data_IF_667271718582
#
_entry.id   IF_667271718582
#
_cell.length_a   1.000
_cell.length_b   1.000
_cell.length_c   1.000
_cell.angle_alpha   90.00
_cell.angle_beta   90.00
_cell.angle_gamma   90.00
#
_symmetry.space_group_name_H-M   'P 1'
#
loop_
_entity.id
_entity.type
_entity.pdbx_description
1 polymer ?
#
# COMPACT_ATOMS: atom_id res chain seq x y z
N UNK A 1 -5.79 4.90 15.68
CA UNK A 1 -5.50 4.27 16.99
C UNK A 1 -5.89 4.30 17.94
N UNK A 2 -6.93 3.29 18.53
CA UNK A 2 -7.53 3.51 19.47
C UNK A 2 -7.09 3.68 20.75
N UNK A 3 -6.77 4.32 21.36
CA UNK A 3 -6.02 4.67 22.91
C UNK A 3 -6.74 5.25 24.10
N UNK A 4 -6.97 4.09 24.96
CA UNK A 4 -7.69 4.38 26.05
C UNK A 4 -7.48 4.35 27.41
N UNK A 5 -8.12 4.66 28.55
CA UNK A 5 -7.65 4.83 29.91
C UNK A 5 -8.20 4.18 30.83
N UNK A 6 -7.69 3.03 31.47
CA UNK A 6 -8.46 2.22 32.50
C UNK A 6 -7.75 2.57 33.96
N UNK A 7 -8.87 3.60 34.43
CA UNK A 7 -8.45 3.62 35.99
C UNK A 7 -8.77 2.95 37.19
N UNK A 8 -7.78 2.06 37.72
CA UNK A 8 -7.99 1.21 38.61
C UNK A 8 -7.69 1.77 40.35
N UNK A 9 -8.64 1.26 41.21
CA UNK A 9 -8.85 2.19 42.17
C UNK A 9 -8.77 3.44 42.29
N UNK A 10 -9.61 4.30 41.74
CA UNK A 10 -9.58 5.76 41.59
C UNK A 10 -10.89 6.21 42.29
N UNK A 11 -12.13 5.28 42.30
CA UNK A 11 -13.30 5.62 43.35
C UNK A 11 -13.25 4.64 44.60
N UNK A 12 -12.11 3.90 44.56
CA UNK A 12 -12.26 3.31 45.89
C UNK A 12 -11.99 1.89 45.77
N UNK A 13 -11.55 1.15 46.97
CA UNK A 13 -10.67 0.18 47.36
C UNK A 13 -11.34 -1.19 45.46
N UNK A 14 -11.04 -1.94 45.10
CA UNK A 14 -11.02 -2.93 43.92
C UNK A 14 -12.28 -1.99 42.95
N UNK A 15 -11.77 -0.91 42.98
CA UNK A 15 -13.20 0.08 41.76
C UNK A 15 -12.16 -0.13 39.81
N UNK A 16 -12.92 0.00 39.23
CA UNK A 16 -12.34 0.02 37.68
C UNK A 16 -13.48 0.94 37.13
N UNK A 17 -12.67 2.00 36.17
CA UNK A 17 -13.31 2.84 36.08
C UNK A 17 -12.79 2.53 34.15
N UNK A 18 -13.53 2.74 33.64
CA UNK A 18 -13.00 2.19 32.05
C UNK A 18 -14.38 2.67 31.14
N UNK A 19 -14.13 3.31 29.51
CA UNK A 19 -15.15 3.06 28.80
C UNK A 19 -15.90 2.11 28.53
N UNK A 20 -16.89 2.07 28.66
CA UNK A 20 -17.85 0.73 27.91
C UNK A 20 -18.14 0.34 26.32
N UNK A 21 -17.76 1.59 26.16
CA UNK A 21 -17.61 0.89 24.32
C UNK A 21 -16.31 1.68 23.68
N UNK A 22 -15.71 1.28 22.44
CA UNK A 22 -15.17 1.57 21.59
C UNK A 22 -14.71 1.03 20.48
N UNK A 23 -14.54 1.87 19.48
CA UNK A 23 -14.58 1.75 18.34
C UNK A 23 -13.17 1.70 17.94
N UNK A 24 -12.56 1.17 16.81
CA UNK A 24 -11.26 0.69 15.91
C UNK A 24 -11.59 0.27 14.62
N UNK A 25 -10.68 0.36 14.13
CA UNK A 25 -10.66 0.20 12.64
C UNK A 25 -9.77 -1.10 12.57
N UNK A 26 -10.38 -2.13 11.50
CA UNK A 26 -9.02 -3.43 11.36
C UNK A 26 -8.25 -2.79 10.76
N UNK A 27 -7.00 -3.79 11.47
CA UNK A 27 -5.75 -3.43 11.34
C UNK A 27 -5.16 -2.24 12.22
N UNK A 28 -5.59 -1.83 12.97
CA UNK A 28 -5.22 -0.92 14.50
C UNK A 28 -5.04 -1.67 15.35
N UNK A 29 -3.88 -1.44 16.22
CA UNK A 29 -3.94 -1.59 17.54
C UNK A 29 -4.66 -0.75 18.42
N UNK A 30 -5.30 -1.96 19.80
CA UNK A 30 -6.00 -1.18 20.70
C UNK A 30 -4.59 -1.02 22.03
N UNK A 31 -4.87 0.28 22.52
CA UNK A 31 -3.58 0.41 23.64
C UNK A 31 -4.56 0.99 24.97
N UNK A 32 -4.24 -0.16 25.81
CA UNK A 32 -4.78 -0.01 26.98
C UNK A 32 -3.74 0.39 28.15
N UNK A 33 -4.08 1.39 28.08
CA UNK A 33 -3.63 2.89 29.44
C UNK A 33 -3.74 2.02 31.34
N UNK A 34 -3.45 1.00 31.62
CA UNK A 34 -3.96 0.47 33.00
C UNK A 34 -3.06 1.88 33.97
N UNK A 35 -3.71 1.84 34.47
CA UNK A 35 -3.74 3.02 35.55
C UNK A 35 -4.19 2.81 37.22
N UNK A 36 -3.44 2.57 37.87
CA UNK A 36 -3.42 2.21 39.19
C UNK A 36 -3.46 3.41 40.24
N UNK A 37 -4.43 3.45 41.41
CA UNK A 37 -4.67 4.97 42.07
C UNK A 37 -4.57 4.67 43.83
N UNK A 38 -4.74 2.88 43.96
CA UNK A 38 -4.37 2.64 45.40
C UNK A 38 -2.94 1.46 45.30
N UNK A 39 -3.35 0.46 46.02
CA UNK A 39 -2.29 -0.81 46.24
C UNK A 39 -1.71 -1.38 45.04
N UNK A 40 -0.33 -2.04 45.08
CA UNK A 40 -0.29 -2.71 44.02
C UNK A 40 -1.27 -3.98 43.80
N UNK A 41 -0.99 -4.45 42.69
CA UNK A 41 -1.85 -5.86 42.13
C UNK A 41 -1.83 -6.48 41.29
N UNK A 42 -2.65 -8.12 41.04
CA UNK A 42 -2.21 -8.47 40.24
C UNK A 42 -3.85 -8.47 39.59
N UNK A 43 -3.31 -8.52 38.10
CA UNK A 43 -4.88 -8.09 37.19
C UNK A 43 -4.21 -9.11 36.37
N UNK A 44 -5.63 -9.76 35.38
CA UNK A 44 -5.78 -10.34 34.20
C UNK A 44 -6.61 -9.63 32.82
N UNK A 45 -5.87 -9.37 32.09
CA UNK A 45 -7.04 -9.30 30.90
C UNK A 45 -6.87 -10.08 30.09
N UNK A 46 -8.50 -9.95 29.63
CA UNK A 46 -8.57 -11.70 28.66
C UNK A 46 -9.53 -10.77 27.36
N UNK A 47 -9.34 -11.51 26.61
CA UNK A 47 -10.16 -11.10 25.60
C UNK A 47 -11.36 -12.33 25.25
N UNK A 48 -12.78 -12.05 24.61
CA UNK A 48 -13.81 -12.78 24.70
C UNK A 48 -14.21 -13.11 23.46
N UNK A 49 -14.43 -13.93 22.72
CA UNK A 49 -15.05 -14.01 21.71
C UNK A 49 -14.23 -12.99 20.52
N UNK A 50 -12.86 -13.29 20.96
CA UNK A 50 -11.95 -12.10 20.07
C UNK A 50 -10.91 -12.97 18.80
N UNK A 51 -11.31 -14.16 19.37
CA UNK A 51 -10.21 -15.06 17.84
C UNK A 51 -10.55 -14.86 16.86
N UNK A 52 -11.33 -14.12 16.45
CA UNK A 52 -11.96 -13.81 14.80
C UNK A 52 -11.14 -12.17 14.38
N UNK A 53 -10.86 -11.47 15.81
CA UNK A 53 -10.39 -9.86 15.56
C UNK A 53 -9.16 -9.90 15.89
N UNK A 54 -8.43 -10.88 16.89
CA UNK A 54 -7.23 -10.47 17.38
C UNK A 54 -6.70 -11.97 17.78
N UNK A 55 -5.08 -11.63 18.23
CA UNK A 55 -4.46 -13.07 18.30
C UNK A 55 -4.25 -13.24 19.66
N UNK A 56 -4.44 -11.85 20.49
CA UNK A 56 -4.67 -11.78 21.90
C UNK A 56 -6.09 -12.24 22.45
N UNK A 57 -5.28 -13.27 23.52
CA UNK A 57 -5.79 -14.48 24.35
C UNK A 57 -6.50 -14.04 25.51
N UNK A 58 -5.37 -13.83 26.82
CA UNK A 58 -5.35 -13.11 27.86
C UNK A 58 -3.86 -13.20 28.51
N UNK A 59 -3.81 -12.27 29.03
CA UNK A 59 -2.06 -11.41 29.89
C UNK A 59 -2.51 -11.23 31.06
N UNK A 60 -1.59 -12.01 32.74
CA UNK A 60 -1.68 -11.29 33.47
C UNK A 60 -0.55 -10.20 33.91
N UNK A 61 -0.97 -9.21 34.68
CA UNK A 61 0.11 -8.77 34.57
C UNK A 61 -0.45 -7.50 36.09
N UNK A 62 1.16 -7.67 36.88
CA UNK A 62 0.78 -7.12 38.10
C UNK A 62 1.31 -5.45 38.09
N UNK A 63 0.53 -4.93 38.41
CA UNK A 63 0.32 -3.50 38.10
C UNK A 63 0.43 -2.55 39.31
N UNK A 64 1.69 -2.19 39.58
CA UNK A 64 2.23 -1.49 40.31
C UNK A 64 1.81 0.30 40.09
N UNK A 65 1.89 0.85 39.39
CA UNK A 65 1.68 2.54 38.96
C UNK A 65 0.70 2.33 37.55
N UNK A 66 1.36 2.03 36.58
CA UNK A 66 1.07 2.14 35.02
C UNK A 66 1.73 1.04 34.50
N UNK A 67 0.95 0.50 33.29
CA UNK A 67 1.24 -0.49 32.58
C UNK A 67 0.28 -0.36 30.76
N UNK A 68 1.40 -0.20 30.07
CA UNK A 68 0.50 0.14 28.83
C UNK A 68 0.56 -1.49 28.25
N UNK A 69 -0.57 -1.88 27.66
CA UNK A 69 -0.81 -3.11 26.64
C UNK A 69 -1.52 -3.17 25.57
N UNK A 70 -0.56 -3.20 24.49
CA UNK A 70 -0.52 -2.90 23.17
C UNK A 70 -1.57 -4.54 22.29
N UNK A 71 -2.98 -4.36 22.09
CA UNK A 71 -3.16 -5.59 21.45
C UNK A 71 -3.62 -5.41 20.29
N UNK A 72 -3.06 -6.11 19.19
CA UNK A 72 -3.57 -6.05 17.88
C UNK A 72 -4.46 -6.56 17.70
N UNK A 73 -5.19 -5.51 16.33
CA UNK A 73 -6.69 -6.04 15.99
C UNK A 73 -6.19 -6.31 14.32
N UNK A 74 -6.38 -7.63 13.72
CA UNK A 74 -6.60 -8.07 12.23
C UNK A 74 -6.00 -7.26 11.61
N UNK A 75 -5.63 -7.24 10.57
CA UNK A 75 -6.27 -6.37 9.04
C UNK A 75 -7.33 -6.95 8.40
N UNK A 76 -7.17 -8.11 8.36
CA UNK A 76 -8.89 -9.13 7.90
C UNK A 76 -10.00 -9.67 9.17
N UNK A 77 -9.77 -8.71 10.00
CA UNK A 77 -10.59 -8.79 11.11
C UNK A 77 -11.91 -8.21 10.41
N UNK A 78 -13.14 -9.21 10.31
CA UNK A 78 -14.66 -9.27 10.23
C UNK A 78 -15.28 -7.97 10.62
N UNK A 79 -16.51 -6.83 10.06
CA UNK A 79 -16.93 -6.55 10.84
C UNK A 79 -18.07 -7.00 12.01
N UNK A 80 -17.57 -6.29 13.51
CA UNK A 80 -18.55 -7.10 14.39
C UNK A 80 -18.05 -6.17 15.58
N UNK A 81 -18.59 -6.94 17.39
CA UNK A 81 -17.75 -6.21 17.94
C UNK A 81 -17.40 -7.86 19.00
N UNK A 82 -16.08 -7.72 19.96
CA UNK A 82 -15.72 -8.73 20.96
C UNK A 82 -16.14 -8.04 22.41
N UNK A 83 -15.24 -8.65 23.26
CA UNK A 83 -15.02 -7.98 24.49
C UNK A 83 -13.78 -8.00 25.20
N UNK A 84 -12.72 -6.92 25.56
CA UNK A 84 -12.14 -7.14 26.75
C UNK A 84 -12.35 -7.06 28.49
N UNK A 85 -12.08 -8.30 28.89
CA UNK A 85 -12.64 -8.24 30.10
C UNK A 85 -11.23 -7.46 30.95
N UNK A 86 -11.14 -7.09 32.18
CA UNK A 86 -9.89 -6.37 32.96
C UNK A 86 -10.74 -6.95 34.40
N UNK A 87 -9.96 -8.11 35.09
CA UNK A 87 -10.12 -8.80 35.91
C UNK A 87 -9.05 -8.95 37.48
N UNK A 88 -9.52 -8.60 38.09
CA UNK A 88 -8.77 -8.07 39.92
C UNK A 88 -9.51 -8.57 40.90
N UNK A 89 -8.96 -8.44 41.75
CA UNK A 89 -9.05 -8.71 43.48
C UNK A 89 -9.39 -10.42 43.93
N UNK A 90 -8.37 -11.20 42.44
CA UNK A 90 -8.41 -12.62 42.80
C UNK A 90 -10.12 -13.61 41.89
N UNK A 91 -10.43 -12.57 41.02
CA UNK A 91 -11.56 -13.22 40.53
C UNK A 91 -12.87 -12.12 40.93
N UNK A 92 -13.14 -11.69 42.19
CA UNK A 92 -14.00 -10.87 42.40
C UNK A 92 -14.50 -9.70 42.01
N UNK A 93 -13.64 -9.04 40.93
CA UNK A 93 -14.05 -7.56 39.83
C UNK A 93 -13.84 -8.30 38.48
N UNK A 94 -14.70 -8.09 37.93
CA UNK A 94 -14.55 -7.89 36.38
C UNK A 94 -15.21 -6.82 35.69
N UNK A 95 -14.75 -6.09 34.77
CA UNK A 95 -15.55 -5.21 34.24
C UNK A 95 -14.96 -5.49 32.46
N UNK A 96 -15.85 -5.41 31.76
CA UNK A 96 -15.84 -5.62 30.06
C UNK A 96 -16.16 -4.52 29.52
N UNK A 97 -15.24 -3.95 28.61
CA UNK A 97 -15.18 -3.09 27.41
C UNK A 97 -15.52 -3.76 25.82
N UNK A 98 -16.56 -3.22 25.08
CA UNK A 98 -17.09 -3.85 24.58
C UNK A 98 -15.92 -3.08 23.16
N UNK A 99 -15.39 -3.71 22.26
CA UNK A 99 -14.61 -3.23 21.11
C UNK A 99 -15.81 -3.47 19.99
N UNK A 100 -16.14 -2.54 19.44
CA UNK A 100 -16.73 -2.79 17.96
C UNK A 100 -15.30 -2.40 16.72
N UNK A 101 -15.33 -3.48 15.67
CA UNK A 101 -14.47 -3.21 15.08
C UNK A 101 -15.25 -3.36 13.77
N UNK A 102 -14.75 -1.65 12.86
CA UNK A 102 -15.35 -1.26 11.55
C UNK A 102 -14.05 -1.71 10.60
N UNK A 103 -14.84 -1.39 9.05
CA UNK A 103 -14.11 -1.97 7.82
C UNK A 103 -13.10 0.18 8.25
N UNK A 104 -11.45 -0.40 7.84
CA UNK A 104 -10.70 1.13 7.40
C UNK A 104 -11.34 1.27 6.20
N UNK A 105 -11.55 2.93 6.43
CA UNK A 105 -12.08 3.66 4.97
C UNK A 105 -10.69 3.45 4.68
N UNK A 106 -10.96 2.64 2.85
CA UNK A 106 -9.88 3.01 2.27
C UNK A 106 -9.70 4.29 1.57
N UNK A 107 -8.77 4.94 1.82
CA UNK A 107 -8.45 5.93 1.26
C UNK A 107 -8.27 5.46 -0.28
N UNK A 108 -8.87 5.68 -1.53
CA UNK A 108 -8.87 5.19 -2.71
C UNK A 108 -7.92 6.56 -3.17
N UNK A 109 -6.49 6.69 -3.23
CA UNK A 109 -6.04 8.16 -4.41
C UNK A 109 -6.83 8.31 -5.41
N UNK A 110 -7.56 10.32 -5.42
CA UNK A 110 -7.92 10.33 -5.93
C UNK A 110 -7.60 10.14 -7.49
N UNK A 111 -6.12 10.11 -7.59
CA UNK A 111 -5.22 10.97 -8.81
C UNK A 111 -4.40 9.23 -9.25
N UNK A 112 -5.28 8.72 -10.07
CA UNK A 112 -4.18 7.72 -10.63
C UNK A 112 -3.53 8.74 -11.71
N UNK A 113 -2.03 8.73 -11.26
CA UNK A 113 -1.53 9.72 -12.42
C UNK A 113 -1.38 9.39 -13.67
N UNK A 114 -2.19 10.02 -14.83
CA UNK A 114 -2.10 9.65 -16.14
C UNK A 114 -0.76 9.38 -16.58
N UNK A 115 -0.17 8.21 -16.58
CA UNK A 115 1.24 8.04 -17.12
C UNK A 115 0.86 8.32 -18.87
N UNK A 116 2.13 9.34 -19.20
CA UNK A 116 1.95 9.65 -20.59
C UNK A 116 2.35 8.58 -21.39
N UNK A 117 1.35 8.60 -22.47
CA UNK A 117 1.11 8.06 -23.69
C UNK A 117 2.65 7.98 -24.32
N UNK A 118 3.43 6.52 -24.71
CA UNK A 118 4.61 6.68 -25.13
C UNK A 118 4.70 7.76 -26.52
N UNK A 119 5.17 8.91 -26.66
CA UNK A 119 4.98 9.36 -27.89
C UNK A 119 5.77 8.20 -28.99
N UNK A 120 4.73 7.96 -29.91
CA UNK A 120 5.25 7.08 -31.13
C UNK A 120 6.37 8.14 -32.03
N UNK A 121 7.13 8.09 -31.78
CA UNK A 121 8.15 8.70 -33.07
C UNK A 121 8.88 7.56 -34.21
N UNK A 122 8.20 6.62 -34.49
CA UNK A 122 8.41 5.19 -35.25
C UNK A 122 8.42 6.10 -36.76
N UNK A 123 7.17 7.06 -36.69
CA UNK A 123 7.01 7.80 -38.28
C UNK A 123 7.93 8.71 -38.57
N UNK A 124 8.71 9.51 -37.87
CA UNK A 124 9.59 10.28 -37.82
C UNK A 124 10.74 9.70 -38.08
N UNK A 125 11.35 8.68 -37.69
CA UNK A 125 12.83 8.15 -37.92
C UNK A 125 12.36 7.48 -39.38
N UNK A 126 11.49 6.70 -39.82
CA UNK A 126 11.39 6.24 -40.72
C UNK A 126 11.00 7.15 -42.10
N UNK A 127 10.56 7.81 -42.12
CA UNK A 127 10.23 9.28 -42.65
C UNK A 127 11.81 9.72 -43.18
N UNK A 128 12.71 10.21 -42.23
CA UNK A 128 13.86 11.04 -42.37
C UNK A 128 14.80 9.93 -42.66
N UNK A 129 14.38 8.56 -42.33
CA UNK A 129 15.37 6.98 -43.35
C UNK A 129 15.16 7.00 -44.87
N UNK A 130 13.94 7.18 -45.63
CA UNK A 130 13.37 6.95 -46.44
C UNK A 130 13.71 7.91 -47.71
N UNK A 131 13.92 9.48 -46.39
CA UNK A 131 14.50 10.65 -47.62
C UNK A 131 15.88 10.61 -47.41
N UNK A 132 16.84 10.18 -46.83
CA UNK A 132 18.27 10.03 -46.61
C UNK A 132 18.53 9.23 -47.05
N UNK A 133 17.97 7.78 -47.32
CA UNK A 133 18.11 6.73 -48.98
C UNK A 133 17.93 7.44 -50.41
N UNK A 134 16.91 7.80 -50.28
CA UNK A 134 16.83 8.53 -51.72
C UNK A 134 17.59 9.60 -52.01
N UNK A 135 18.11 10.56 -50.97
CA UNK A 135 19.08 11.73 -51.51
C UNK A 135 20.40 10.91 -52.02
N UNK A 136 20.65 9.71 -50.85
CA UNK A 136 22.20 9.37 -50.91
C UNK A 136 22.11 8.47 -52.22
N UNK A 137 21.39 7.69 -52.96
CA UNK A 137 21.24 7.40 -54.07
C UNK A 137 21.19 8.43 -55.36
N UNK A 138 20.37 9.40 -55.19
CA UNK A 138 20.60 10.22 -56.37
C UNK A 138 22.41 10.95 -56.25
N UNK A 139 22.48 11.13 -55.27
CA UNK A 139 23.73 11.52 -54.93
C UNK A 139 24.71 10.38 -55.44
N UNK A 140 24.78 9.15 -55.43
CA UNK A 140 25.79 8.00 -55.98
C UNK A 140 25.77 8.13 -57.39
N UNK A 141 24.38 8.36 -58.11
CA UNK A 141 23.91 8.56 -59.37
C UNK A 141 24.85 9.30 -59.93
N UNK A 142 24.42 10.62 -59.75
CA UNK A 142 24.97 12.13 -60.29
C UNK A 142 26.39 11.60 -60.19
N UNK A 143 27.51 11.13 -59.10
CA UNK A 143 28.31 10.87 -59.18
C UNK A 143 29.04 9.92 -59.74
N UNK A 144 28.48 9.15 -60.10
CA UNK A 144 28.30 7.98 -61.09
C UNK A 144 28.52 8.48 -62.57
N UNK A 145 28.62 9.44 -62.85
CA UNK A 145 28.05 10.04 -64.36
C UNK A 145 29.37 10.47 -64.25
N UNK A 146 29.98 11.16 -63.24
CA UNK A 146 31.63 12.09 -63.64
C UNK A 146 32.81 10.55 -63.20
N UNK A 147 32.60 9.68 -62.88
CA UNK A 147 33.44 8.85 -62.35
C UNK A 147 33.27 7.43 -63.38
N UNK A 148 34.36 6.98 -63.94
CA UNK A 148 34.26 6.03 -64.82
C UNK A 148 34.01 4.69 -64.13
N UNK A 149 32.85 3.80 -63.69
CA UNK A 149 33.10 2.62 -63.09
C UNK A 149 31.53 2.31 -62.92
N UNK A 150 31.03 0.88 -62.99
CA UNK A 150 30.24 0.19 -62.84
C UNK A 150 29.12 0.42 -60.78
N UNK A 151 30.65 0.68 -60.40
CA UNK A 151 30.33 0.63 -58.80
C UNK A 151 29.61 1.96 -58.23
N UNK A 152 29.66 3.04 -58.69
CA UNK A 152 28.77 3.98 -58.45
C UNK A 152 27.28 3.91 -59.17
N UNK A 153 26.73 3.49 -60.49
CA UNK A 153 25.67 2.52 -60.66
C UNK A 153 24.94 1.55 -60.30
N UNK A 154 25.62 0.85 -59.34
CA UNK A 154 25.18 0.02 -58.67
C UNK A 154 24.65 -0.43 -57.02
N UNK A 155 25.37 0.96 -56.60
CA UNK A 155 25.11 1.64 -55.80
C UNK A 155 24.22 2.10 -55.22
N UNK A 156 24.03 3.01 -56.28
CA UNK A 156 22.63 4.28 -56.26
C UNK A 156 21.33 3.34 -56.83
N UNK A 157 21.57 2.28 -57.68
CA UNK A 157 20.40 1.12 -57.94
C UNK A 157 19.78 0.59 -56.52
N UNK A 158 20.95 0.07 -55.89
CA UNK A 158 20.44 -0.27 -54.19
C UNK A 158 19.76 0.48 -53.32
N UNK A 159 20.46 2.12 -53.15
CA UNK A 159 19.98 2.78 -52.40
C UNK A 159 18.71 2.80 -53.03
N UNK A 160 18.01 3.49 -54.07
CA UNK A 160 17.01 3.96 -54.56
C UNK A 160 15.80 2.77 -54.46
N UNK A 161 16.55 1.10 -54.47
CA UNK A 161 15.57 0.03 -54.69
C UNK A 161 15.24 -0.45 -52.87
N UNK A 162 15.97 0.33 -52.09
CA UNK A 162 16.17 0.10 -50.69
C UNK A 162 14.75 1.21 -49.87
N UNK A 163 15.15 2.37 -50.40
CA UNK A 163 14.10 3.69 -50.55
C UNK A 163 12.56 3.44 -50.98
N UNK A 164 12.83 3.00 -52.07
CA UNK A 164 11.53 2.13 -52.45
C UNK A 164 10.28 1.34 -51.96
N UNK A 165 11.45 0.50 -50.99
CA UNK A 165 11.02 -0.73 -50.29
C UNK A 165 10.56 -0.25 -49.29
N UNK A 166 10.94 0.85 -48.18
CA UNK A 166 10.58 1.44 -47.32
C UNK A 166 9.15 2.26 -47.38
N UNK A 167 9.37 2.83 -48.37
CA UNK A 167 8.19 3.36 -48.81
C UNK A 167 6.59 2.89 -49.32
N UNK A 168 7.23 1.63 -49.63
CA UNK A 168 6.27 0.98 -49.78
C UNK A 168 5.16 0.10 -49.02
N UNK A 169 6.42 -0.27 -48.03
CA UNK A 169 6.06 -1.24 -46.35
C UNK A 169 5.28 0.13 -45.60
N UNK A 170 5.26 1.08 -45.95
CA UNK A 170 4.59 2.46 -44.77
C UNK A 170 3.94 3.21 -45.42
N UNK A 171 3.24 2.64 -47.02
CA UNK A 171 1.78 3.25 -47.53
C UNK A 171 0.45 3.28 -46.50
N UNK A 172 0.36 4.41 -46.24
CA UNK A 172 -1.04 4.50 -45.45
C UNK A 172 -2.33 3.75 -46.39
#
# INVERSE_FOLDING_TARGET
>A
MGEFEVNINKSGINSIEAPEEVDIENGENIVLKLINNGTPLHLTVSAVNARKFTPFLHENLFLENKVILKIPVLSDAPKGSFKIEIITGYGTLRYGIAINVKDRAIEIPDEIEEIPEPEDHTDLYMKAGFMGLLGAGWAAYIFGLYLPGTVPGIVSVILITAAAYIGWQYRP
#
